data_IF_661449280676
#
_entry.id   IF_661449280676
#
_cell.length_a   1.000
_cell.length_b   1.000
_cell.length_c   1.000
_cell.angle_alpha   90.00
_cell.angle_beta   90.00
_cell.angle_gamma   90.00
#
_symmetry.space_group_name_H-M   'P 1'
#
loop_
_entity.id
_entity.type
_entity.pdbx_description
1 polymer ?
#
# COMPACT_ATOMS: atom_id res chain seq x y z
N UNK A 1 -52.06 -15.92 9.01
CA UNK A 1 -51.08 -16.23 10.25
C UNK A 1 -50.99 -17.51 9.80
N UNK A 2 -49.51 -17.98 9.02
CA UNK A 2 -49.27 -19.62 8.34
C UNK A 2 -48.23 -20.12 10.04
N UNK A 3 -48.86 -21.14 10.34
CA UNK A 3 -48.43 -21.73 10.98
C UNK A 3 -47.32 -23.12 10.52
N UNK A 4 -46.02 -22.88 10.23
CA UNK A 4 -45.12 -24.02 10.07
C UNK A 4 -45.56 -25.08 10.98
N UNK A 5 -46.41 -26.39 10.61
CA UNK A 5 -46.14 -27.31 11.58
C UNK A 5 -44.99 -28.36 10.60
N UNK A 6 -43.68 -28.22 11.67
CA UNK A 6 -42.36 -29.04 10.90
C UNK A 6 -43.00 -30.58 11.43
N UNK A 7 -43.77 -31.20 11.24
CA UNK A 7 -43.45 -32.87 11.79
C UNK A 7 -41.79 -33.06 11.62
N UNK A 8 -41.31 -33.51 12.75
CA UNK A 8 -40.25 -33.57 12.90
C UNK A 8 -40.06 -35.57 12.73
N UNK A 9 -39.00 -35.76 11.91
CA UNK A 9 -38.69 -37.46 11.67
C UNK A 9 -37.23 -37.12 11.68
N UNK A 10 -36.44 -38.69 11.20
CA UNK A 10 -35.09 -38.51 11.68
C UNK A 10 -34.59 -37.96 10.39
N UNK A 11 -34.98 -38.12 9.11
CA UNK A 11 -34.87 -37.36 7.97
C UNK A 11 -34.86 -36.15 7.70
N UNK A 12 -36.15 -35.44 8.20
CA UNK A 12 -36.08 -34.10 8.11
C UNK A 12 -34.93 -33.43 9.28
N UNK A 13 -34.44 -33.67 10.26
CA UNK A 13 -33.02 -33.73 11.42
C UNK A 13 -31.66 -33.50 10.14
N UNK A 14 -31.70 -34.82 9.36
CA UNK A 14 -30.62 -35.01 8.89
C UNK A 14 -30.58 -34.08 7.78
N UNK A 15 -31.36 -33.51 6.77
CA UNK A 15 -31.71 -31.95 5.82
C UNK A 15 -31.10 -31.21 6.25
N UNK A 16 -32.03 -30.60 7.40
CA UNK A 16 -31.66 -29.33 8.64
C UNK A 16 -30.04 -29.84 8.94
N UNK A 17 -29.53 -30.41 8.92
CA UNK A 17 -27.78 -29.85 9.62
C UNK A 17 -27.22 -30.25 8.41
N UNK A 18 -27.64 -30.90 6.93
CA UNK A 18 -26.80 -30.82 5.76
C UNK A 18 -27.07 -29.59 4.99
N UNK A 19 -28.23 -28.61 5.09
CA UNK A 19 -28.37 -27.52 4.96
C UNK A 19 -27.82 -26.71 6.25
N UNK A 20 -27.70 -26.43 7.01
CA UNK A 20 -27.43 -25.62 8.12
C UNK A 20 -25.52 -25.49 7.50
N UNK A 21 -24.95 -26.45 7.15
CA UNK A 21 -23.49 -26.96 6.72
C UNK A 21 -22.94 -25.99 5.75
N UNK A 22 -24.25 -26.25 5.22
CA UNK A 22 -23.81 -25.37 3.55
C UNK A 22 -23.91 -24.30 3.70
N UNK A 23 -24.56 -23.57 4.84
CA UNK A 23 -24.89 -22.12 4.66
C UNK A 23 -23.73 -21.71 5.93
N UNK A 24 -22.82 -22.75 6.43
CA UNK A 24 -21.94 -22.01 7.10
C UNK A 24 -20.39 -21.89 6.38
N UNK A 25 -20.80 -23.16 5.32
CA UNK A 25 -19.75 -23.47 4.48
C UNK A 25 -19.53 -21.65 3.47
N UNK A 26 -20.59 -21.45 2.80
CA UNK A 26 -21.19 -20.03 2.07
C UNK A 26 -20.54 -18.98 2.92
N UNK A 27 -20.88 -18.88 4.75
CA UNK A 27 -20.74 -17.95 5.05
C UNK A 27 -19.33 -17.57 5.53
N UNK A 28 -18.74 -18.87 5.61
CA UNK A 28 -17.02 -19.15 5.94
C UNK A 28 -16.39 -18.14 4.36
N UNK A 29 -16.84 -18.91 3.11
CA UNK A 29 -16.19 -18.42 1.68
C UNK A 29 -16.77 -16.66 1.77
N UNK A 30 -17.58 -16.05 2.42
CA UNK A 30 -18.37 -15.12 2.17
C UNK A 30 -17.24 -14.22 2.90
N UNK A 31 -17.00 -14.39 3.97
CA UNK A 31 -16.30 -13.30 5.00
C UNK A 31 -14.50 -13.74 4.59
N UNK A 32 -13.85 -15.18 4.08
CA UNK A 32 -13.31 -15.10 3.17
C UNK A 32 -12.64 -14.09 2.24
N UNK A 33 -13.88 -14.41 1.23
CA UNK A 33 -13.54 -13.42 0.25
C UNK A 33 -14.25 -11.82 0.78
N UNK A 34 -14.68 -11.68 1.26
CA UNK A 34 -15.27 -10.25 1.81
C UNK A 34 -14.40 -9.19 2.78
N UNK A 35 -13.34 -9.54 2.72
CA UNK A 35 -11.72 -9.20 3.65
C UNK A 35 -10.82 -7.81 2.24
N UNK A 36 -11.43 -8.12 0.93
CA UNK A 36 -11.30 -6.52 0.25
C UNK A 36 -11.70 -5.81 -0.24
N UNK A 37 -11.54 -4.59 0.76
CA UNK A 37 -11.96 -3.33 0.16
C UNK A 37 -10.97 -3.20 -1.15
N UNK A 38 -11.72 -2.81 -2.07
CA UNK A 38 -10.92 -2.14 -3.10
C UNK A 38 -10.41 -1.02 -2.95
N UNK A 39 -8.93 -0.78 -2.55
CA UNK A 39 -7.97 0.34 -3.10
C UNK A 39 -7.40 -0.02 -4.26
N UNK A 40 -8.36 0.45 -5.21
CA UNK A 40 -7.55 0.71 -6.60
C UNK A 40 -6.02 1.40 -6.39
N UNK A 41 -5.26 0.87 -6.86
CA UNK A 41 -3.86 1.32 -6.85
C UNK A 41 -2.61 1.03 -5.49
N UNK A 42 -2.55 0.23 -5.35
CA UNK A 42 -1.66 -0.87 -4.59
C UNK A 42 -1.58 -2.15 -5.30
N UNK A 43 -0.58 -2.72 -6.55
CA UNK A 43 -0.23 -3.63 -6.92
C UNK A 43 -0.10 -4.66 -5.35
N UNK A 44 -0.97 -5.48 -4.58
CA UNK A 44 -0.25 -6.33 -3.56
C UNK A 44 0.49 -7.52 -4.16
N UNK A 45 2.13 -7.38 -3.52
CA UNK A 45 3.28 -8.48 -3.82
C UNK A 45 3.71 -8.24 -5.02
N UNK A 46 4.08 -7.17 -5.77
CA UNK A 46 5.16 -6.40 -6.60
C UNK A 46 6.20 -6.61 -5.63
N UNK A 47 7.20 -7.03 -5.19
CA UNK A 47 8.46 -7.06 -5.09
C UNK A 47 9.48 -5.94 -5.62
N UNK A 48 10.00 -4.96 -5.10
CA UNK A 48 10.97 -4.31 -5.81
C UNK A 48 11.90 -4.17 -6.18
N UNK A 49 12.74 -5.40 -6.36
CA UNK A 49 13.73 -5.99 -6.32
C UNK A 49 14.92 -5.73 -6.99
N UNK A 50 14.51 -4.76 -8.08
CA UNK A 50 15.32 -4.61 -9.43
C UNK A 50 15.28 -3.20 -9.40
N UNK A 51 16.03 -2.22 -10.31
CA UNK A 51 16.20 -1.18 -10.84
C UNK A 51 14.97 -1.16 -11.53
N UNK A 52 14.58 -1.66 -12.78
CA UNK A 52 13.28 -1.95 -13.31
C UNK A 52 12.25 -1.80 -12.86
N UNK A 53 11.93 -2.83 -11.78
CA UNK A 53 11.05 -2.65 -10.93
C UNK A 53 10.30 -1.46 -10.32
N UNK A 54 11.51 -0.56 -9.95
CA UNK A 54 10.84 0.46 -9.08
C UNK A 54 11.08 1.62 -10.35
N UNK A 55 11.77 1.52 -11.38
CA UNK A 55 11.37 2.26 -12.35
C UNK A 55 9.28 2.28 -13.25
N UNK A 56 9.32 1.03 -13.23
CA UNK A 56 8.23 0.22 -13.82
C UNK A 56 7.21 1.23 -12.66
N UNK A 57 7.28 0.78 -11.11
CA UNK A 57 6.78 1.08 -9.86
C UNK A 57 6.09 2.72 -10.14
N UNK A 58 7.49 3.37 -10.59
CA UNK A 58 7.31 5.12 -10.57
C UNK A 58 6.49 5.54 -11.98
N UNK A 59 6.58 4.87 -12.76
CA UNK A 59 5.84 5.01 -14.09
C UNK A 59 3.91 4.86 -14.22
N UNK A 60 3.98 3.63 -13.36
CA UNK A 60 2.53 3.39 -12.80
C UNK A 60 1.88 4.40 -12.30
N UNK A 61 2.50 4.83 -11.35
CA UNK A 61 1.94 6.59 -10.90
C UNK A 61 2.40 7.61 -11.72
N UNK A 62 3.01 7.50 -12.61
CA UNK A 62 2.91 8.70 -13.88
C UNK A 62 3.90 9.47 -13.46
N UNK A 63 5.42 8.99 -13.23
CA UNK A 63 6.69 9.89 -12.80
C UNK A 63 7.44 9.46 -14.31
N UNK A 64 7.69 9.64 -15.18
CA UNK A 64 9.41 9.22 -15.60
C UNK A 64 10.34 9.76 -15.12
N UNK A 65 11.12 8.47 -14.80
CA UNK A 65 12.49 8.84 -14.37
C UNK A 65 13.51 8.61 -14.81
N UNK A 66 14.87 8.66 -14.94
CA UNK A 66 16.01 8.58 -14.98
C UNK A 66 16.71 6.92 -14.47
N UNK A 67 16.62 6.31 -14.62
CA UNK A 67 17.50 4.79 -14.21
C UNK A 67 18.70 4.76 -13.98
N UNK A 68 19.86 5.82 -14.94
CA UNK A 68 20.81 5.55 -14.59
C UNK A 68 21.52 6.96 -13.55
N UNK A 69 20.47 7.37 -12.97
CA UNK A 69 20.56 8.19 -11.77
C UNK A 69 20.07 7.83 -10.39
N UNK A 70 19.83 6.24 -10.45
CA UNK A 70 19.60 5.63 -9.17
C UNK A 70 20.98 5.78 -8.03
N UNK A 71 19.98 6.52 -6.98
CA UNK A 71 20.79 5.95 -5.73
C UNK A 71 20.52 5.24 -4.62
N UNK A 72 20.91 5.01 -3.75
CA UNK A 72 20.80 3.98 -2.86
C UNK A 72 21.10 4.49 -1.46
N UNK A 73 20.46 4.28 -0.64
CA UNK A 73 20.89 4.59 1.30
C UNK A 73 20.47 3.43 2.29
N UNK A 74 20.89 2.96 2.60
CA UNK A 74 20.37 1.98 3.76
C UNK A 74 20.63 2.92 4.77
N UNK A 75 18.79 3.15 6.03
CA UNK A 75 18.64 3.52 6.98
C UNK A 75 17.77 3.00 7.72
N UNK A 76 17.52 3.52 8.96
CA UNK A 76 16.61 2.24 10.09
C UNK A 76 16.03 3.83 10.46
N UNK A 77 14.86 3.28 10.28
CA UNK A 77 12.85 4.06 10.63
C UNK A 77 13.75 4.38 12.00
N UNK A 78 13.41 5.76 12.97
CA UNK A 78 13.96 6.23 14.04
C UNK A 78 12.57 5.20 15.12
N UNK A 79 13.01 4.57 15.83
CA UNK A 79 12.17 4.40 17.17
C UNK A 79 10.99 5.02 17.82
N UNK A 80 11.60 6.33 17.84
CA UNK A 80 10.48 7.68 18.14
C UNK A 80 10.51 8.92 17.04
N UNK A 81 9.29 9.18 17.06
CA UNK A 81 9.33 10.10 15.85
C UNK A 81 9.80 11.74 16.56
N UNK A 82 10.30 12.56 16.17
CA UNK A 82 10.58 13.54 16.12
C UNK A 82 9.41 14.65 15.88
N UNK A 83 9.13 15.83 15.62
CA UNK A 83 8.19 17.05 15.05
C UNK A 83 8.67 16.31 13.87
N UNK A 84 9.78 16.63 13.16
CA UNK A 84 10.44 16.15 12.12
C UNK A 84 9.61 15.12 11.15
N UNK A 85 9.86 13.95 11.71
CA UNK A 85 9.62 12.69 10.97
C UNK A 85 7.87 12.62 11.50
N UNK A 86 7.78 12.94 12.22
CA UNK A 86 5.96 12.97 12.82
C UNK A 86 5.60 13.65 11.72
N UNK A 87 5.52 14.91 10.96
CA UNK A 87 5.31 15.47 9.69
C UNK A 87 5.57 15.07 8.93
N UNK A 88 6.54 14.21 8.56
CA UNK A 88 6.83 13.52 7.42
C UNK A 88 6.12 12.17 7.36
N UNK A 89 5.45 11.53 8.21
CA UNK A 89 4.57 10.54 8.34
C UNK A 89 3.09 10.67 7.80
N UNK A 90 3.00 11.84 8.29
CA UNK A 90 1.67 12.54 8.26
C UNK A 90 1.55 12.43 6.51
N UNK A 91 2.57 12.76 5.79
CA UNK A 91 2.82 12.96 4.10
C UNK A 91 2.82 11.40 4.19
N UNK A 92 3.09 10.40 4.36
CA UNK A 92 3.35 9.49 4.12
C UNK A 92 1.77 8.67 4.22
N UNK A 93 1.24 8.91 5.23
CA UNK A 93 -0.31 8.45 5.63
C UNK A 93 -1.01 9.23 4.64
N UNK A 94 -1.28 10.37 3.68
CA UNK A 94 -1.80 10.97 3.14
C UNK A 94 -1.72 9.81 1.96
N UNK A 95 -1.27 8.97 1.93
CA UNK A 95 -0.79 7.87 0.30
C UNK A 95 -1.09 6.40 0.87
N UNK A 96 -1.86 6.63 2.23
CA UNK A 96 -1.51 5.15 2.53
C UNK A 96 -0.94 4.39 3.02
N UNK A 97 0.34 5.19 3.41
CA UNK A 97 1.62 4.49 4.39
C UNK A 97 2.20 4.46 5.82
N UNK A 98 1.95 4.22 6.56
CA UNK A 98 2.24 4.59 8.13
C UNK A 98 4.25 3.82 8.22
N UNK A 99 4.91 4.65 8.16
CA UNK A 99 5.88 4.85 8.67
C UNK A 99 6.43 4.36 10.07
N UNK A 100 5.43 3.91 11.60
CA UNK A 100 4.78 3.72 12.37
C UNK A 100 5.33 2.25 12.41
N UNK A 101 4.50 1.65 11.76
CA UNK A 101 4.72 -0.18 11.67
C UNK A 101 6.05 -0.30 11.71
N UNK A 102 7.09 0.50 11.15
CA UNK A 102 8.38 -0.16 10.98
C UNK A 102 9.32 0.61 11.66
N UNK A 103 9.00 1.37 12.81
CA UNK A 103 10.07 1.98 14.10
C UNK A 103 11.05 1.05 14.03
N UNK A 104 11.93 1.59 14.28
CA UNK A 104 13.46 0.59 14.82
C UNK A 104 13.62 -0.65 13.79
N UNK A 105 13.70 -0.37 12.97
CA UNK A 105 13.58 -1.36 11.01
C UNK A 105 14.57 -1.14 10.09
N UNK A 106 15.58 -1.66 9.54
CA UNK A 106 16.51 -1.41 8.73
C UNK A 106 15.44 -1.06 7.40
N UNK A 107 15.60 0.08 7.12
CA UNK A 107 14.93 -0.08 5.18
C UNK A 107 15.96 0.58 4.53
N UNK A 108 15.81 0.85 3.03
CA UNK A 108 16.76 1.11 2.14
C UNK A 108 15.52 2.65 1.46
N UNK A 109 16.25 3.58 1.07
CA UNK A 109 16.02 4.70 0.11
C UNK A 109 16.47 4.07 -1.45
N UNK A 110 15.86 4.49 -2.45
CA UNK A 110 16.14 5.11 -3.79
C UNK A 110 15.26 6.26 -4.25
N UNK A 111 16.97 6.75 -5.01
CA UNK A 111 16.36 8.28 -5.20
C UNK A 111 16.17 7.87 -7.32
N UNK A 112 15.89 8.61 -7.71
CA UNK A 112 15.94 8.93 -9.29
C UNK A 112 15.52 10.11 -9.80
N UNK A 113 16.30 10.84 -10.89
CA UNK A 113 15.53 12.00 -11.47
C UNK A 113 14.44 12.05 -12.30
N UNK A 114 13.32 12.96 -11.96
CA UNK A 114 12.54 12.89 -12.65
C UNK A 114 12.37 13.89 -13.99
N UNK A 115 11.79 13.60 -15.07
CA UNK A 115 11.84 14.06 -15.94
C UNK A 115 10.64 15.43 -16.36
N UNK A 116 9.57 14.48 -15.96
CA UNK A 116 7.95 15.01 -16.27
C UNK A 116 7.28 15.86 -15.27
N UNK A 117 8.35 16.36 -14.43
CA UNK A 117 7.81 17.39 -12.72
C UNK A 117 6.72 18.53 -13.67
N UNK A 118 5.77 18.97 -13.28
CA UNK A 118 4.71 19.75 -13.92
C UNK A 118 5.38 21.05 -13.59
N UNK A 119 6.36 21.36 -12.26
CA UNK A 119 6.94 22.70 -11.85
C UNK A 119 8.27 22.99 -12.88
N UNK A 120 8.52 21.54 -13.53
CA UNK A 120 9.75 22.37 -14.22
C UNK A 120 11.29 22.39 -14.01
N UNK A 121 10.76 22.05 -12.48
CA UNK A 121 12.33 22.48 -11.56
C UNK A 121 13.03 20.88 -11.42
N UNK A 122 14.12 20.91 -11.06
CA UNK A 122 14.89 19.65 -11.01
C UNK A 122 13.97 18.90 -9.73
N UNK A 123 13.25 17.93 -9.82
CA UNK A 123 12.52 16.96 -9.00
C UNK A 123 13.11 15.51 -9.46
N UNK A 124 13.37 15.16 -7.60
CA UNK A 124 13.54 13.49 -7.54
C UNK A 124 12.55 12.57 -6.45
N UNK A 125 12.52 11.60 -7.47
CA UNK A 125 11.88 10.73 -6.48
C UNK A 125 12.72 9.69 -6.08
N UNK A 126 11.73 9.73 -4.58
CA UNK A 126 11.88 8.88 -3.54
C UNK A 126 11.21 7.52 -3.10
N UNK A 127 12.04 6.65 -2.89
CA UNK A 127 10.96 5.32 -2.67
C UNK A 127 11.75 5.21 -1.30
N UNK A 128 11.02 4.82 -0.12
CA UNK A 128 11.66 3.79 0.90
C UNK A 128 11.05 2.63 0.68
N UNK A 129 12.06 1.59 1.14
CA UNK A 129 11.27 -0.01 1.20
C UNK A 129 12.04 -0.39 2.19
N UNK A 130 10.89 -1.58 2.66
CA UNK A 130 11.19 -2.58 3.64
C UNK A 130 10.74 -3.48 2.98
N UNK A 131 11.84 -4.93 2.97
CA UNK A 131 11.86 -6.32 2.63
C UNK A 131 11.41 -6.21 1.17
N UNK A 132 12.17 -5.12 0.28
CA UNK A 132 11.43 -4.82 -1.49
C UNK A 132 9.90 -4.28 -1.22
N UNK A 133 9.18 -3.98 -0.54
CA UNK A 133 8.13 -3.30 -0.44
C UNK A 133 8.31 -1.84 0.03
N UNK A 134 7.39 -1.11 -1.16
CA UNK A 134 7.32 0.28 -0.56
C UNK A 134 6.36 0.68 0.63
N UNK A 135 7.09 1.25 1.81
CA UNK A 135 6.27 1.62 2.50
C UNK A 135 6.48 3.11 2.68
N UNK A 136 6.84 4.03 1.72
CA UNK A 136 6.76 5.58 1.83
C UNK A 136 7.39 5.96 0.68
N UNK A 137 7.04 7.29 0.31
CA UNK A 137 8.20 7.83 -0.56
C UNK A 137 7.48 9.49 -0.80
N UNK A 138 8.01 10.78 -1.89
CA UNK A 138 7.76 11.62 -1.98
C UNK A 138 8.56 12.16 -2.86
N UNK A 139 7.99 12.86 -3.78
CA UNK A 139 8.66 13.75 -4.81
C UNK A 139 9.18 14.71 -4.22
N UNK A 140 10.09 15.18 -4.31
CA UNK A 140 10.83 16.29 -3.60
C UNK A 140 11.86 17.36 -4.72
N UNK A 141 12.36 18.88 -4.49
CA UNK A 141 13.22 19.60 -5.73
C UNK A 141 14.29 19.50 -4.54
N UNK A 142 15.34 19.87 -5.25
CA UNK A 142 17.12 19.86 -4.73
C UNK A 142 17.24 21.31 -4.45
N UNK A 143 16.35 22.10 -4.84
CA UNK A 143 16.73 23.51 -4.84
C UNK A 143 16.20 23.88 -3.73
N UNK A 144 17.15 25.33 -2.83
CA UNK A 144 16.90 25.99 -1.84
C UNK A 144 15.23 26.57 -2.30
N UNK A 145 14.34 26.09 -1.26
CA UNK A 145 13.28 26.78 -1.12
C UNK A 145 11.85 25.83 -1.98
N UNK A 146 12.87 24.43 -2.33
CA UNK A 146 11.91 24.02 -3.38
C UNK A 146 10.11 22.68 -2.65
N UNK A 147 10.13 21.95 -3.50
CA UNK A 147 8.82 21.83 -2.86
C UNK A 147 8.97 20.24 -2.30
N UNK A 148 8.06 19.59 -1.90
CA UNK A 148 7.57 17.86 -1.54
C UNK A 148 6.76 17.85 -0.86
N UNK A 149 6.24 16.68 -1.95
CA UNK A 149 4.94 16.11 -1.93
C UNK A 149 4.86 14.79 -2.24
N UNK A 150 3.77 14.06 -2.16
CA UNK A 150 3.86 12.90 -1.93
C UNK A 150 3.93 11.89 -3.88
N UNK A 151 4.41 10.58 -3.29
CA UNK A 151 4.93 9.66 -4.75
C UNK A 151 3.50 9.43 -5.73
N UNK A 152 2.23 9.06 -4.97
CA UNK A 152 1.17 8.57 -5.57
C UNK A 152 0.10 10.15 -5.74
N UNK A 153 -0.35 10.61 -7.05
CA UNK A 153 -0.92 11.32 -7.61
C UNK A 153 -2.15 11.45 -6.10
N UNK A 154 -2.44 12.59 -6.24
CA UNK A 154 -3.41 13.23 -5.07
C UNK A 154 -4.95 12.96 -6.06
N UNK A 155 -5.62 11.84 -5.71
CA UNK A 155 -7.24 11.40 -6.22
C UNK A 155 -7.99 12.77 -5.46
N UNK A 156 -8.91 13.30 -6.81
CA UNK A 156 -9.57 14.54 -6.48
C UNK A 156 -10.87 13.79 -5.87
#
# INVERSE_FOLDING_TARGET
MYVLTLKWNKKTAAALIVAAALLLVALILLVANGGKKDSEDVVPGVRLTSCEKRVEYLASLGWTVDAASETSQDIVIPREFNEVYQKYNELQLAQGFDLRDYCGMDAKIYCYAVSNHPSGEQAVAQLILFADEVIGGDIHSTSLGGFMHGIKPQSD
#
